data_IF_475365281766
#
_entry.id   IF_475365281766
#
_cell.length_a   1.000
_cell.length_b   1.000
_cell.length_c   1.000
_cell.angle_alpha   90.00
_cell.angle_beta   90.00
_cell.angle_gamma   90.00
#
_symmetry.space_group_name_H-M   'P 1'
#
loop_
_entity.id
_entity.type
_entity.pdbx_description
1 polymer ?
#
# COMPACT_ATOMS: atom_id res chain seq x y z
N UNK A 1 -72.99 30.84 -1.70
CA UNK A 1 -72.27 30.60 -2.66
C UNK A 1 -70.28 31.16 -2.03
N UNK A 2 -69.93 32.06 -0.99
CA UNK A 2 -68.93 32.32 -1.01
C UNK A 2 -68.13 31.61 0.32
N UNK A 3 -68.98 30.94 0.83
CA UNK A 3 -68.51 29.87 2.08
C UNK A 3 -67.93 28.66 2.33
N UNK A 4 -68.55 27.69 0.54
CA UNK A 4 -68.08 26.85 0.01
C UNK A 4 -66.37 26.73 -0.77
N UNK A 5 -66.06 28.30 -1.26
CA UNK A 5 -64.29 28.56 -1.98
C UNK A 5 -63.75 28.73 -0.57
N UNK A 6 -64.30 29.51 0.46
CA UNK A 6 -63.00 29.28 1.71
C UNK A 6 -63.13 28.04 2.13
N UNK A 7 -63.64 27.08 2.27
CA UNK A 7 -63.11 25.57 2.96
C UNK A 7 -62.17 24.98 1.86
N UNK A 8 -62.22 25.63 0.31
CA UNK A 8 -61.39 24.53 -0.21
C UNK A 8 -59.83 24.61 -0.39
N UNK A 9 -60.14 26.48 0.27
CA UNK A 9 -58.77 27.37 0.01
C UNK A 9 -58.16 26.65 1.31
N UNK A 10 -58.74 26.43 2.61
CA UNK A 10 -58.22 26.70 3.72
C UNK A 10 -57.95 24.69 3.82
N UNK A 11 -58.61 23.68 3.34
CA UNK A 11 -58.37 22.67 2.95
C UNK A 11 -56.86 22.36 2.22
N UNK A 12 -56.31 23.51 1.06
CA UNK A 12 -55.15 23.58 -0.14
C UNK A 12 -54.11 23.94 0.99
N UNK A 13 -54.39 24.33 2.13
CA UNK A 13 -53.14 24.89 2.79
C UNK A 13 -52.54 24.18 3.83
N UNK A 14 -53.12 23.08 4.24
CA UNK A 14 -52.87 22.36 5.39
C UNK A 14 -52.75 20.82 4.67
N UNK A 15 -52.23 20.97 3.39
CA UNK A 15 -52.00 19.69 2.53
C UNK A 15 -50.83 19.19 2.66
N UNK A 16 -49.54 19.73 3.54
CA UNK A 16 -48.35 19.69 3.29
C UNK A 16 -47.51 19.16 4.46
N UNK A 17 -47.98 17.23 4.59
CA UNK A 17 -46.88 16.71 5.11
C UNK A 17 -45.75 16.66 4.53
N UNK A 18 -45.02 17.59 4.62
CA UNK A 18 -44.01 17.70 4.27
C UNK A 18 -43.07 16.24 4.80
N UNK A 19 -43.37 14.87 3.92
CA UNK A 19 -42.60 13.89 4.32
C UNK A 19 -41.27 14.39 3.89
N UNK A 20 -40.35 14.62 5.68
CA UNK A 20 -39.05 14.68 5.21
C UNK A 20 -38.66 13.45 4.70
N UNK A 21 -38.45 13.33 3.09
CA UNK A 21 -37.70 12.61 2.59
C UNK A 21 -36.25 13.09 2.50
N UNK A 22 -35.62 12.30 3.31
CA UNK A 22 -34.19 12.56 3.59
C UNK A 22 -33.59 12.24 2.29
N UNK A 23 -33.50 13.11 1.25
CA UNK A 23 -32.34 13.25 0.59
C UNK A 23 -31.44 12.98 0.69
N UNK A 24 -31.16 11.59 1.15
CA UNK A 24 -29.84 11.18 1.46
C UNK A 24 -29.43 11.86 0.48
N UNK A 25 -28.54 13.05 0.25
CA UNK A 25 -27.15 13.21 -0.94
C UNK A 25 -26.33 12.39 -0.62
N UNK A 26 -25.80 11.63 -1.66
CA UNK A 26 -25.17 10.72 -2.38
C UNK A 26 -23.88 11.12 -2.47
N UNK A 27 -23.12 11.50 -0.68
CA UNK A 27 -21.86 12.19 -1.47
C UNK A 27 -20.82 11.63 -2.38
N UNK A 28 -20.72 12.36 -3.22
CA UNK A 28 -19.57 11.49 -4.23
C UNK A 28 -18.31 11.33 -3.34
N UNK A 29 -17.64 9.87 -4.15
CA UNK A 29 -16.21 9.28 -3.51
C UNK A 29 -15.52 10.43 -3.05
N UNK A 30 -15.05 11.16 -4.23
CA UNK A 30 -14.31 12.47 -4.72
C UNK A 30 -14.79 13.63 -3.25
N UNK A 31 -16.35 13.79 -2.44
CA UNK A 31 -16.40 14.63 -1.71
C UNK A 31 -16.49 13.88 -0.53
N UNK A 32 -16.45 12.60 -0.69
CA UNK A 32 -16.24 11.26 0.54
C UNK A 32 -14.54 11.14 1.03
N UNK A 33 -13.76 11.28 0.05
CA UNK A 33 -12.26 11.51 0.32
C UNK A 33 -11.53 12.67 0.76
N UNK A 34 -12.35 13.73 0.52
CA UNK A 34 -12.45 15.27 0.83
C UNK A 34 -12.57 15.74 2.88
N UNK A 35 -13.53 15.09 3.08
CA UNK A 35 -14.51 14.98 4.37
C UNK A 35 -13.77 14.15 5.28
N UNK A 36 -12.67 13.83 4.77
CA UNK A 36 -12.09 12.48 5.76
C UNK A 36 -11.32 12.76 7.08
N UNK A 37 -11.36 12.18 7.92
CA UNK A 37 -10.07 12.97 8.59
C UNK A 37 -8.85 12.23 8.27
N UNK A 38 -7.71 13.14 8.30
CA UNK A 38 -6.42 13.06 7.12
C UNK A 38 -5.25 12.82 8.60
N UNK A 39 -4.47 11.64 8.98
CA UNK A 39 -3.64 11.34 9.43
C UNK A 39 -2.13 12.01 9.30
N UNK A 40 -1.89 12.67 10.13
CA UNK A 40 -0.71 13.51 9.56
C UNK A 40 1.05 12.59 9.60
N UNK A 41 0.54 11.58 10.06
CA UNK A 41 1.69 10.61 10.12
C UNK A 41 1.63 9.91 8.92
N UNK A 42 0.74 9.31 8.36
CA UNK A 42 0.99 8.86 6.71
C UNK A 42 0.80 10.13 5.99
N UNK A 43 0.32 11.29 6.35
CA UNK A 43 0.71 12.34 5.41
C UNK A 43 1.88 12.68 5.23
N UNK A 44 2.86 12.98 6.15
CA UNK A 44 4.28 13.19 6.22
C UNK A 44 4.53 12.01 5.55
N UNK A 45 4.79 10.67 6.10
CA UNK A 45 5.48 9.53 5.19
C UNK A 45 5.41 9.61 3.69
N UNK A 46 3.92 10.08 2.84
CA UNK A 46 3.89 10.19 1.44
C UNK A 46 4.31 11.67 1.16
N UNK A 47 4.54 12.46 1.62
CA UNK A 47 5.22 13.62 1.54
C UNK A 47 7.09 13.13 0.57
N UNK A 48 7.44 12.26 1.54
CA UNK A 48 9.09 11.77 1.00
C UNK A 48 8.12 11.03 0.46
N UNK A 49 7.70 9.84 0.60
CA UNK A 49 7.36 8.54 -0.51
C UNK A 49 7.11 9.01 -1.78
N UNK A 50 6.22 10.12 -2.28
CA UNK A 50 5.99 10.56 -3.49
C UNK A 50 7.53 10.97 -4.28
N UNK A 51 8.55 11.28 -3.46
CA UNK A 51 9.75 11.46 -4.86
C UNK A 51 10.39 10.01 -4.60
N UNK A 52 10.67 8.74 -3.76
CA UNK A 52 10.84 7.97 -3.59
C UNK A 52 10.79 6.97 -4.95
N UNK A 53 9.31 7.16 -5.24
CA UNK A 53 9.02 6.58 -6.42
C UNK A 53 9.55 7.14 -7.60
N UNK A 54 9.84 8.34 -7.87
CA UNK A 54 10.45 8.73 -8.56
C UNK A 54 12.10 8.36 -8.78
N UNK A 55 12.19 8.37 -7.85
CA UNK A 55 14.08 8.06 -7.42
C UNK A 55 13.72 6.58 -8.03
N UNK A 56 12.95 5.35 -7.72
CA UNK A 56 13.32 4.09 -8.26
C UNK A 56 12.87 4.37 -9.60
N UNK A 57 12.18 4.91 -9.88
CA UNK A 57 11.90 4.71 -11.21
C UNK A 57 12.93 5.38 -12.50
N UNK A 58 13.73 6.17 -11.84
CA UNK A 58 15.44 6.58 -12.23
C UNK A 58 16.50 5.49 -12.06
N UNK A 59 16.51 4.63 -10.87
CA UNK A 59 17.18 3.42 -10.60
C UNK A 59 16.94 2.22 -11.65
N UNK A 60 15.69 2.20 -12.12
CA UNK A 60 15.45 0.46 -12.77
C UNK A 60 15.92 1.81 -14.23
N UNK A 61 15.49 2.36 -14.54
CA UNK A 61 16.22 2.98 -15.78
C UNK A 61 17.69 2.88 -15.91
N UNK A 62 18.76 2.73 -14.63
CA UNK A 62 19.80 2.95 -14.92
C UNK A 62 20.13 1.33 -14.48
N UNK A 63 19.75 0.92 -13.79
CA UNK A 63 19.90 -0.54 -13.40
C UNK A 63 19.98 -1.64 -14.86
N UNK A 64 18.72 -0.89 -15.76
CA UNK A 64 18.22 -2.13 -16.80
C UNK A 64 19.55 -1.61 -18.19
N UNK A 65 20.25 -0.77 -18.21
CA UNK A 65 21.64 -0.46 -18.65
C UNK A 65 22.87 -1.21 -18.24
N UNK A 66 23.04 -2.74 -18.29
CA UNK A 66 24.10 -3.26 -17.72
C UNK A 66 25.32 -3.28 -18.66
N UNK A 67 25.29 -2.89 -20.12
CA UNK A 67 26.53 -2.24 -20.59
C UNK A 67 27.35 -1.88 -20.43
N UNK A 68 27.50 -1.20 -19.39
CA UNK A 68 28.05 0.22 -18.78
C UNK A 68 28.43 -0.34 -17.35
N UNK A 69 30.11 0.38 -16.61
CA UNK A 69 30.29 -0.40 -15.74
C UNK A 69 31.16 0.71 -15.23
N UNK A 70 30.01 1.51 -14.12
CA UNK A 70 28.96 1.47 -13.82
C UNK A 70 28.05 1.79 -14.34
N UNK A 71 26.70 0.92 -14.06
CA UNK A 71 25.40 1.36 -15.11
C UNK A 71 25.17 3.37 -14.74
N UNK A 72 25.14 3.41 -16.05
CA UNK A 72 24.95 4.85 -16.07
C UNK A 72 24.08 5.45 -17.15
N UNK A 73 23.02 6.49 -17.26
CA UNK A 73 22.33 6.72 -18.04
C UNK A 73 22.71 8.51 -18.81
N UNK A 74 22.51 8.79 -19.67
CA UNK A 74 22.48 9.90 -19.79
C UNK A 74 21.61 10.98 -19.54
N UNK A 75 21.98 12.53 -18.89
CA UNK A 75 21.11 13.48 -18.45
C UNK A 75 19.85 13.61 -19.76
N UNK A 76 20.46 13.82 -20.80
CA UNK A 76 19.88 14.41 -21.74
C UNK A 76 18.37 13.00 -22.19
N UNK A 77 18.44 11.84 -21.91
CA UNK A 77 17.79 10.83 -22.22
C UNK A 77 16.89 11.10 -21.50
N UNK A 78 17.25 11.15 -19.65
CA UNK A 78 16.33 11.13 -18.77
C UNK A 78 15.38 12.73 -18.60
N UNK A 79 15.99 13.43 -19.58
CA UNK A 79 15.15 14.71 -19.57
C UNK A 79 14.21 14.90 -20.80
N UNK A 80 14.55 13.77 -22.25
CA UNK A 80 13.02 13.51 -23.07
C UNK A 80 12.25 12.45 -22.14
N UNK A 81 12.35 11.61 -20.94
CA UNK A 81 11.26 11.12 -20.43
C UNK A 81 11.00 11.99 -19.03
N UNK A 82 11.46 13.23 -18.80
CA UNK A 82 10.99 14.38 -17.67
C UNK A 82 9.42 14.23 -17.57
N UNK A 83 8.57 13.93 -18.47
CA UNK A 83 6.74 13.83 -18.30
C UNK A 83 6.28 12.89 -17.78
N UNK A 84 7.20 11.30 -18.26
CA UNK A 84 6.80 10.08 -17.85
C UNK A 84 7.07 9.94 -16.65
N UNK A 85 8.36 10.24 -16.06
CA UNK A 85 9.11 10.52 -14.55
C UNK A 85 8.36 11.36 -14.04
N UNK A 86 7.31 12.65 -14.20
CA UNK A 86 6.69 13.59 -13.45
C UNK A 86 7.82 14.24 -13.03
N UNK A 87 9.01 14.57 -13.43
CA UNK A 87 10.44 15.46 -13.47
C UNK A 87 10.28 16.86 -13.23
N UNK A 88 9.25 17.68 -12.74
CA UNK A 88 8.56 19.03 -13.15
C UNK A 88 9.68 20.49 -13.33
N UNK A 89 10.84 19.99 -13.01
CA UNK A 89 11.87 21.24 -12.74
C UNK A 89 12.78 20.57 -14.02
N UNK A 90 12.45 19.18 -14.75
CA UNK A 90 13.66 18.84 -15.35
C UNK A 90 14.48 17.49 -14.94
N UNK A 91 14.97 16.69 -15.41
CA UNK A 91 15.86 16.03 -14.57
C UNK A 91 17.33 16.15 -14.29
N UNK A 92 18.19 17.49 -14.81
CA UNK A 92 19.26 17.77 -14.05
C UNK A 92 18.68 18.92 -12.33
N UNK A 93 17.52 19.12 -12.66
CA UNK A 93 17.22 19.64 -11.53
C UNK A 93 16.49 18.62 -10.42
N UNK A 94 15.98 17.80 -11.07
CA UNK A 94 15.69 16.60 -9.96
C UNK A 94 17.02 15.71 -9.11
N UNK A 95 17.65 15.56 -10.38
CA UNK A 95 19.16 14.51 -9.76
C UNK A 95 20.16 15.55 -8.93
N UNK A 96 19.98 16.71 -8.87
CA UNK A 96 21.08 17.92 -7.91
C UNK A 96 20.15 17.56 -6.51
N UNK A 97 18.88 17.63 -6.15
CA UNK A 97 17.86 17.18 -5.93
C UNK A 97 18.24 16.41 -4.64
N UNK A 98 18.55 15.37 -5.22
CA UNK A 98 19.47 14.02 -4.29
C UNK A 98 20.63 14.09 -4.58
N UNK A 99 21.97 14.47 -4.34
CA UNK A 99 22.82 14.14 -4.13
C UNK A 99 23.48 12.51 -3.68
N UNK A 100 23.11 12.52 -2.46
CA UNK A 100 23.17 10.95 -1.98
C UNK A 100 22.92 9.70 -2.74
N UNK A 101 22.20 10.14 -3.34
CA UNK A 101 21.26 9.30 -4.33
C UNK A 101 22.17 8.92 -6.03
N UNK A 102 22.11 10.59 -6.41
CA UNK A 102 22.75 10.31 -7.99
C UNK A 102 23.86 10.85 -7.94
N UNK A 103 24.96 10.05 -8.40
CA UNK A 103 25.75 11.04 -9.10
C UNK A 103 26.07 11.51 -10.56
N UNK A 104 26.59 13.05 -10.44
CA UNK A 104 26.55 13.44 -12.27
C UNK A 104 27.53 13.26 -12.73
N UNK A 105 28.22 12.89 -13.62
CA UNK A 105 29.82 13.01 -14.17
C UNK A 105 29.48 13.63 -15.85
N UNK A 106 30.47 13.65 -16.04
CA UNK A 106 30.78 14.20 -17.59
C UNK A 106 31.30 13.01 -18.58
N UNK A 107 30.64 12.58 -19.58
CA UNK A 107 31.74 11.12 -19.82
C UNK A 107 32.69 12.30 -21.47
N UNK A 108 33.48 12.04 -21.35
CA UNK A 108 34.14 12.90 -22.39
C UNK A 108 34.24 12.32 -23.77
N UNK A 109 33.87 10.89 -23.69
CA UNK A 109 34.03 10.11 -24.90
C UNK A 109 32.73 10.40 -25.74
N UNK A 110 31.48 10.75 -25.24
CA UNK A 110 30.42 11.30 -25.92
C UNK A 110 29.99 12.69 -25.56
N UNK A 111 30.86 13.62 -25.31
CA UNK A 111 31.37 15.44 -24.56
C UNK A 111 29.58 15.30 -24.31
N UNK A 112 29.09 14.56 -23.28
CA UNK A 112 27.80 14.59 -22.44
C UNK A 112 27.64 14.32 -21.05
N UNK A 113 26.97 15.01 -19.97
CA UNK A 113 26.40 14.55 -19.04
C UNK A 113 25.66 13.03 -18.59
N UNK A 114 26.15 12.54 -17.38
CA UNK A 114 25.54 10.86 -17.38
C UNK A 114 25.64 11.61 -15.61
N UNK A 115 23.86 9.97 -15.48
CA UNK A 115 24.25 9.73 -13.95
C UNK A 115 24.52 8.48 -13.64
N UNK A 116 25.07 8.14 -12.76
CA UNK A 116 24.83 7.26 -12.13
C UNK A 116 24.16 7.16 -10.79
N UNK A 117 24.26 5.98 -10.55
CA UNK A 117 24.07 6.02 -8.76
C UNK A 117 25.05 5.80 -7.60
N UNK A 118 24.75 6.59 -6.52
CA UNK A 118 25.86 6.43 -5.37
C UNK A 118 26.01 5.36 -5.05
N UNK A 119 27.74 5.05 -4.18
CA UNK A 119 28.12 3.25 -3.90
C UNK A 119 26.73 3.29 -3.13
N UNK A 120 26.70 4.11 -1.96
CA UNK A 120 25.24 3.89 -0.83
C UNK A 120 24.11 3.13 -1.47
N UNK A 121 23.70 3.84 -2.41
CA UNK A 121 22.27 3.34 -2.95
C UNK A 121 22.85 2.00 -3.75
N UNK A 122 23.63 1.74 -4.29
CA UNK A 122 24.43 0.68 -4.98
C UNK A 122 24.11 -0.53 -4.27
N UNK A 123 24.82 -0.44 -2.58
CA UNK A 123 24.49 -1.42 -1.51
C UNK A 123 23.09 -1.38 -1.09
N UNK A 124 22.29 -0.59 -0.95
CA UNK A 124 21.48 -0.64 -0.61
C UNK A 124 20.25 -1.60 -1.47
N UNK A 125 20.25 -1.54 -2.69
CA UNK A 125 19.55 -2.01 -3.77
C UNK A 125 20.35 -3.63 -3.67
N UNK A 126 21.72 -3.80 -3.40
CA UNK A 126 22.33 -5.25 -3.60
C UNK A 126 21.62 -5.75 -2.09
N UNK A 127 21.37 -4.87 -0.91
CA UNK A 127 20.83 -5.65 0.54
C UNK A 127 19.15 -6.06 0.03
N UNK A 128 18.49 -5.11 -0.67
CA UNK A 128 17.37 -5.02 -0.92
C UNK A 128 17.30 -6.25 -1.67
N UNK A 129 18.00 -6.61 -2.92
CA UNK A 129 17.72 -7.73 -3.31
C UNK A 129 18.51 -9.14 -3.09
N UNK A 130 19.23 -9.55 -1.90
CA UNK A 130 19.74 -10.01 -0.71
C UNK A 130 18.42 -10.90 -0.50
N UNK A 131 17.87 -9.68 0.42
CA UNK A 131 16.68 -10.01 1.28
C UNK A 131 15.39 -10.38 0.52
N UNK A 132 15.27 -9.84 -0.82
CA UNK A 132 14.42 -10.82 -1.31
C UNK A 132 14.42 -12.45 -1.76
N UNK A 133 15.81 -12.51 -2.10
CA UNK A 133 16.18 -14.13 -2.34
C UNK A 133 16.23 -14.66 -0.99
N UNK A 134 16.94 -14.36 0.13
CA UNK A 134 16.28 -14.75 1.44
C UNK A 134 15.13 -14.98 2.20
N UNK A 135 14.26 -14.23 1.46
CA UNK A 135 12.66 -14.52 1.67
C UNK A 135 11.94 -15.44 0.70
N UNK A 136 12.90 -16.05 0.11
CA UNK A 136 11.89 -16.96 -1.47
C UNK A 136 10.56 -17.47 -1.11
N UNK A 137 11.39 -18.54 0.01
CA UNK A 137 10.03 -19.10 0.12
C UNK A 137 8.91 -18.86 0.79
N UNK A 138 8.86 -17.58 1.48
CA UNK A 138 7.64 -16.68 2.12
C UNK A 138 7.16 -15.95 0.95
N UNK A 139 7.69 -15.35 -0.22
CA UNK A 139 7.59 -15.02 -1.44
C UNK A 139 6.82 -16.01 -2.23
N UNK A 140 7.19 -17.53 -2.45
CA UNK A 140 6.25 -18.45 -2.80
C UNK A 140 5.00 -18.50 -1.96
N UNK A 141 5.11 -18.66 -0.80
CA UNK A 141 3.71 -18.65 0.21
C UNK A 141 2.36 -17.51 -0.14
N UNK A 142 2.98 -16.43 0.01
CA UNK A 142 2.47 -15.24 -0.13
C UNK A 142 1.70 -15.40 -1.81
N UNK A 143 2.63 -15.98 -2.94
CA UNK A 143 1.70 -15.88 -4.17
C UNK A 143 0.70 -17.16 -3.83
N UNK A 144 0.91 -18.86 -3.36
CA UNK A 144 -0.07 -18.91 -3.28
C UNK A 144 -1.50 -18.77 -2.21
N UNK A 145 -1.23 -18.22 -1.21
CA UNK A 145 -2.16 -17.22 -0.67
C UNK A 145 -2.78 -16.42 -1.34
N UNK A 146 -2.33 -15.29 -2.24
CA UNK A 146 -2.94 -14.84 -2.94
C UNK A 146 -4.20 -15.49 -3.97
N UNK A 147 -3.52 -16.27 -4.39
CA UNK A 147 -3.96 -17.21 -5.32
C UNK A 147 -4.98 -17.78 -4.49
N UNK A 148 -5.16 -18.21 -3.79
CA UNK A 148 -5.84 -18.92 -2.99
C UNK A 148 -7.43 -18.30 -2.23
N UNK A 149 -7.17 -17.11 -2.67
CA UNK A 149 -8.08 -15.90 -1.70
C UNK A 149 -9.15 -15.57 -3.16
N UNK A 150 -8.73 -16.04 -4.50
CA UNK A 150 -9.37 -16.04 -5.95
C UNK A 150 -10.47 -16.75 -5.85
N UNK A 151 -11.50 -16.33 -6.72
CA UNK A 151 -12.22 -17.46 -7.11
C UNK A 151 -12.43 -18.97 -7.66
N UNK A 152 -11.57 -18.69 -8.56
CA UNK A 152 -10.76 -19.48 -9.60
C UNK A 152 -9.59 -20.16 -8.98
N UNK A 153 -8.57 -19.40 -7.95
CA UNK A 153 -7.61 -20.75 -7.81
C UNK A 153 -6.11 -20.18 -8.69
N UNK A 154 -6.78 -18.93 -9.63
CA UNK A 154 -5.95 -18.17 -10.89
C UNK A 154 -6.18 -16.91 -10.66
N UNK A 155 -5.13 -16.15 -11.57
CA UNK A 155 -5.25 -14.97 -12.00
C UNK A 155 -4.26 -14.41 -12.95
N UNK A 156 -5.13 -13.46 -13.62
CA UNK A 156 -3.73 -13.08 -15.15
C UNK A 156 -2.09 -12.62 -14.78
N UNK A 157 -1.36 -13.65 -15.60
CA UNK A 157 0.43 -12.82 -15.03
C UNK A 157 0.44 -11.21 -15.08
N UNK A 158 -0.08 -10.94 -15.70
CA UNK A 158 -0.38 -9.19 -15.87
C UNK A 158 -0.78 -8.19 -14.35
N UNK A 159 -1.42 -9.26 -13.26
CA UNK A 159 -1.93 -8.49 -12.72
C UNK A 159 -0.92 -8.79 -11.52
N UNK A 160 -0.09 -10.22 -11.22
CA UNK A 160 0.70 -9.85 -10.38
C UNK A 160 1.87 -9.28 -10.86
N UNK A 161 2.35 -8.79 -11.97
CA UNK A 161 2.87 -7.71 -12.25
C UNK A 161 2.66 -6.35 -12.06
N UNK A 162 1.80 -6.10 -11.64
CA UNK A 162 1.39 -4.97 -11.41
C UNK A 162 1.07 -4.76 -9.44
N UNK A 163 1.82 -5.84 -8.85
CA UNK A 163 1.62 -5.95 -7.90
C UNK A 163 3.44 -6.63 -7.21
N UNK A 164 4.01 -7.01 -7.54
CA UNK A 164 4.70 -7.71 -7.32
C UNK A 164 6.12 -6.90 -6.67
N UNK A 165 6.84 -5.76 -6.81
CA UNK A 165 7.66 -5.40 -5.86
C UNK A 165 6.59 -4.83 -4.60
N UNK A 166 5.32 -5.08 -4.69
CA UNK A 166 4.43 -4.87 -3.08
C UNK A 166 4.37 -5.86 -2.42
N UNK A 167 4.69 -7.35 -3.61
CA UNK A 167 4.46 -9.03 -2.58
C UNK A 167 5.89 -8.99 -2.48
N UNK A 168 7.26 -8.40 -2.85
CA UNK A 168 8.43 -9.01 -2.46
C UNK A 168 8.78 -9.86 -3.95
N UNK A 169 8.42 -9.75 -4.76
CA UNK A 169 8.90 -10.76 -6.10
C UNK A 169 9.89 -10.13 -6.69
N UNK A 170 11.08 -11.36 -7.01
CA UNK A 170 12.46 -10.96 -7.81
C UNK A 170 11.88 -10.28 -8.89
N UNK A 171 12.50 -9.71 -9.89
CA UNK A 171 12.62 -9.27 -10.93
C UNK A 171 12.26 -10.30 -11.77
N UNK A 172 12.89 -11.18 -11.88
CA UNK A 172 12.63 -12.76 -12.78
C UNK A 172 11.58 -13.44 -11.77
N UNK A 173 10.51 -13.43 -11.34
CA UNK A 173 10.40 -14.30 -10.50
C UNK A 173 9.08 -15.39 -11.92
N UNK A 174 9.36 -14.93 -12.56
CA UNK A 174 8.54 -16.34 -13.43
C UNK A 174 9.30 -17.10 -13.97
N UNK A 175 10.89 -17.40 -13.66
CA UNK A 175 11.45 -18.28 -13.47
C UNK A 175 11.84 -18.87 -12.29
N UNK A 176 12.56 -17.51 -11.19
CA UNK A 176 12.89 -17.89 -10.03
C UNK A 176 11.72 -18.51 -9.05
N UNK A 177 10.62 -17.73 -9.34
CA UNK A 177 9.86 -18.26 -8.28
C UNK A 177 8.73 -19.44 -9.25
N UNK A 178 8.14 -18.80 -10.54
CA UNK A 178 6.64 -19.82 -11.04
C UNK A 178 6.91 -20.98 -11.61
N UNK A 179 8.09 -20.90 -12.33
CA UNK A 179 8.82 -21.96 -12.81
C UNK A 179 9.95 -23.08 -12.15
N UNK A 180 10.17 -22.90 -11.03
CA UNK A 180 11.12 -23.41 -9.73
C UNK A 180 10.18 -23.74 -9.26
N UNK A 181 8.45 -23.95 -8.98
CA UNK A 181 7.75 -24.55 -8.15
C UNK A 181 6.52 -25.07 -9.32
N UNK A 182 6.53 -26.12 -10.14
CA UNK A 182 5.65 -26.49 -10.51
C UNK A 182 4.74 -27.11 -10.12
N UNK A 183 4.87 -28.02 -9.13
CA UNK A 183 4.18 -28.50 -8.16
C UNK A 183 2.90 -27.66 -7.75
N UNK A 184 3.10 -26.17 -7.44
CA UNK A 184 2.39 -25.29 -6.91
C UNK A 184 2.02 -24.31 -7.79
N UNK A 185 2.79 -23.98 -9.03
CA UNK A 185 2.01 -23.20 -9.78
C UNK A 185 1.94 -23.96 -11.39
N UNK A 186 0.95 -23.53 -12.09
CA UNK A 186 0.74 -23.84 -13.53
C UNK A 186 0.27 -22.79 -14.46
N UNK A 187 1.28 -22.29 -15.51
CA UNK A 187 1.02 -21.13 -16.46
C UNK A 187 0.27 -21.69 -17.69
N UNK A 188 -0.97 -21.19 -17.88
CA UNK A 188 -1.55 -21.45 -18.78
C UNK A 188 -1.96 -20.18 -20.11
N UNK A 189 -2.12 -20.62 -21.08
CA UNK A 189 -2.83 -19.75 -21.83
C UNK A 189 -4.07 -18.62 -21.89
N UNK A 190 -4.05 -17.48 -21.91
CA UNK A 190 -5.25 -16.85 -21.38
C UNK A 190 -5.70 -17.07 -22.84
N UNK A 191 -7.16 -15.94 -23.04
CA UNK A 191 -8.11 -16.05 -23.84
C UNK A 191 -7.56 -14.96 -24.80
N UNK A 192 -6.71 -14.46 -24.81
CA UNK A 192 -6.71 -13.33 -25.69
C UNK A 192 -4.82 -13.50 -26.24
N UNK A 193 -4.43 -13.24 -27.66
CA UNK A 193 -3.05 -13.82 -27.71
C UNK A 193 -2.08 -13.24 -26.76
N UNK A 194 -0.67 -13.80 -26.63
CA UNK A 194 0.09 -13.56 -25.40
C UNK A 194 -0.42 -12.93 -23.86
N UNK A 195 -1.30 -13.48 -23.54
CA UNK A 195 -1.81 -13.39 -21.95
C UNK A 195 -1.78 -14.79 -21.74
N UNK A 196 -1.06 -14.65 -20.03
CA UNK A 196 -0.92 -16.00 -18.94
C UNK A 196 -1.59 -16.11 -18.01
N UNK A 197 -2.63 -16.82 -17.40
CA UNK A 197 -3.16 -16.85 -16.47
C UNK A 197 -2.44 -17.86 -15.52
N UNK A 198 -1.63 -17.60 -14.70
CA UNK A 198 -0.98 -18.37 -13.45
C UNK A 198 -2.40 -19.11 -12.90
N UNK A 199 -2.08 -20.55 -12.18
CA UNK A 199 -2.83 -21.19 -11.48
C UNK A 199 -2.31 -21.58 -10.88
N UNK A 200 -3.04 -21.97 -9.08
CA UNK A 200 -2.50 -22.34 -7.88
C UNK A 200 -2.87 -24.28 -8.61
N UNK A 201 -1.97 -25.26 -8.46
CA UNK A 201 -2.39 -26.27 -8.88
C UNK A 201 -2.49 -27.67 -7.75
N UNK A 202 -1.88 -27.51 -6.60
CA UNK A 202 -2.00 -27.82 -5.42
C UNK A 202 -2.84 -27.37 -4.44
N UNK A 203 -3.96 -28.40 -4.55
CA UNK A 203 -5.02 -28.16 -3.98
C UNK A 203 -5.10 -28.10 -2.30
N UNK A 204 -5.51 -27.49 -1.56
CA UNK A 204 -4.90 -27.02 0.13
C UNK A 204 -6.55 -27.42 0.83
N UNK A 205 -6.58 -27.87 1.41
CA UNK A 205 -7.54 -28.18 2.43
C UNK A 205 -8.12 -26.90 2.86
N UNK A 206 -9.51 -27.07 2.99
CA UNK A 206 -10.44 -25.47 4.11
C UNK A 206 -9.60 -25.82 5.64
N UNK A 207 -9.51 -24.40 6.01
CA UNK A 207 -8.43 -24.20 7.36
C UNK A 207 -7.06 -24.74 7.19
N UNK A 208 -6.38 -24.78 5.92
CA UNK A 208 -5.08 -24.17 5.59
C UNK A 208 -4.34 -23.28 6.33
N UNK A 209 -4.48 -22.44 5.35
CA UNK A 209 -4.47 -20.90 5.99
C UNK A 209 -5.59 -20.50 7.06
N UNK A 210 -4.49 -19.61 8.04
CA UNK A 210 -5.12 -18.66 9.02
C UNK A 210 -4.67 -17.87 8.43
N UNK A 211 -6.54 -16.72 8.54
CA UNK A 211 -5.93 -15.00 8.15
C UNK A 211 -5.53 -14.06 8.99
N UNK A 212 -4.46 -12.96 8.79
CA UNK A 212 -4.03 -12.17 9.68
C UNK A 212 -5.48 -11.92 10.83
N UNK A 213 -5.93 -11.27 10.63
CA UNK A 213 -7.47 -11.17 11.65
C UNK A 213 -7.96 -12.39 12.53
N UNK A 214 -7.58 -13.86 12.07
CA UNK A 214 -7.64 -14.39 13.17
C UNK A 214 -6.61 -14.92 13.72
N UNK A 215 -5.17 -14.91 13.43
CA UNK A 215 -4.08 -14.97 13.81
C UNK A 215 -4.15 -13.74 15.43
N UNK A 216 -4.67 -12.66 14.78
CA UNK A 216 -4.70 -11.47 15.70
C UNK A 216 -5.53 -11.71 16.96
N UNK A 217 -6.68 -12.78 16.47
CA UNK A 217 -7.82 -12.47 17.54
C UNK A 217 -7.53 -13.76 18.19
N UNK A 218 -6.69 -14.75 17.97
CA UNK A 218 -6.23 -15.72 19.02
C UNK A 218 -5.00 -15.30 20.11
N UNK A 219 -4.34 -14.02 19.80
CA UNK A 219 -3.40 -13.46 20.41
C UNK A 219 -4.23 -12.71 21.88
N UNK A 220 -4.97 -11.48 21.13
CA UNK A 220 -5.90 -11.04 22.24
C UNK A 220 -6.85 -11.86 22.99
N UNK A 221 -7.45 -12.81 22.62
CA UNK A 221 -8.39 -13.51 23.24
C UNK A 221 -7.87 -14.34 24.35
N UNK A 222 -5.71 -14.39 23.99
CA UNK A 222 -4.86 -15.05 25.06
C UNK A 222 -4.21 -14.17 25.94
N UNK A 223 -4.65 -13.22 25.89
CA UNK A 223 -4.22 -12.27 27.26
C UNK A 223 -4.06 -12.10 28.56
N UNK A 224 -3.79 -12.53 29.23
CA UNK A 224 -4.35 -12.50 30.79
C UNK A 224 -4.78 -11.33 31.64
N UNK A 225 -4.77 -9.76 30.72
CA UNK A 225 -5.49 -9.23 30.99
C UNK A 225 -6.46 -8.35 30.01
N UNK A 226 -6.91 -9.47 29.46
CA UNK A 226 -8.24 -9.22 28.42
C UNK A 226 -9.78 -8.45 29.22
N UNK A 227 -9.18 -7.71 28.80
CA UNK A 227 -10.65 -6.32 29.48
C UNK A 227 -11.68 -6.68 28.24
N UNK A 228 -11.93 -7.40 27.33
CA UNK A 228 -12.38 -7.39 26.23
C UNK A 228 -12.75 -8.82 26.45
N UNK A 229 -14.44 -8.92 26.09
CA UNK A 229 -15.31 -9.78 26.12
C UNK A 229 -15.14 -10.92 24.42
N UNK A 230 -14.64 -12.23 25.05
CA UNK A 230 -14.79 -13.39 24.06
C UNK A 230 -15.28 -13.19 22.83
N UNK A 231 -16.94 -12.78 23.33
CA UNK A 231 -17.99 -12.67 22.28
C UNK A 231 -17.62 -11.47 21.22
N UNK A 232 -17.22 -10.57 21.96
CA UNK A 232 -16.85 -9.67 21.28
C UNK A 232 -15.85 -9.29 20.52
N UNK A 233 -14.14 -10.25 20.98
CA UNK A 233 -13.42 -10.37 19.61
C UNK A 233 -13.58 -11.34 18.81
N UNK A 234 -14.55 -12.33 18.81
CA UNK A 234 -14.92 -13.14 17.62
C UNK A 234 -14.81 -13.14 16.43
N UNK A 235 -15.53 -11.88 15.92
CA UNK A 235 -15.54 -11.64 14.63
C UNK A 235 -14.75 -10.08 14.38
N UNK A 236 -14.25 -9.49 15.26
CA UNK A 236 -13.53 -8.16 15.04
C UNK A 236 -12.34 -8.05 14.39
N UNK A 237 -12.37 -6.65 13.60
CA UNK A 237 -10.96 -6.68 13.13
C UNK A 237 -10.43 -5.34 14.50
N UNK A 238 -9.13 -5.40 14.28
CA UNK A 238 -8.34 -4.16 15.37
C UNK A 238 -8.30 -2.76 14.81
N UNK A 239 -9.18 -1.92 15.53
CA UNK A 239 -9.30 -0.72 15.02
C UNK A 239 -8.66 0.22 16.15
N UNK A 240 -8.13 0.96 15.38
CA UNK A 240 -6.44 2.21 15.23
C UNK A 240 -7.55 3.98 14.93
N UNK A 241 -8.10 4.30 15.58
CA UNK A 241 -8.47 5.82 15.18
C UNK A 241 -7.44 6.93 15.63
N UNK A 242 -6.67 7.71 14.84
CA UNK A 242 -5.63 8.80 15.32
C UNK A 242 -6.74 9.38 16.48
N UNK A 243 -5.39 9.90 17.81
CA UNK A 243 -6.31 10.54 18.60
C UNK A 243 -6.88 11.76 19.10
N UNK A 244 -6.70 12.54 17.68
CA UNK A 244 -7.41 13.77 17.59
C UNK A 244 -8.87 13.58 16.55
N UNK A 245 -9.08 12.23 15.92
CA UNK A 245 -10.64 11.84 15.72
C UNK A 245 -11.66 11.77 16.27
N UNK A 246 -12.02 12.68 16.77
CA UNK A 246 -13.47 12.78 17.20
C UNK A 246 -14.77 11.96 16.71
N UNK A 247 -14.97 10.98 16.94
CA UNK A 247 -16.03 9.58 16.25
C UNK A 247 -17.10 10.08 17.12
N UNK A 248 -18.24 10.82 15.57
CA UNK A 248 -19.74 11.04 16.59
C UNK A 248 -20.23 9.56 16.94
N UNK A 249 -21.34 9.67 18.16
CA UNK A 249 -21.90 8.30 18.44
C UNK A 249 -22.63 7.76 17.57
N UNK A 250 -23.18 7.98 16.63
CA UNK A 250 -23.68 7.07 15.61
C UNK A 250 -23.09 6.33 15.03
N UNK A 251 -21.57 6.78 14.42
CA UNK A 251 -20.57 6.18 13.95
C UNK A 251 -20.21 4.80 14.71
N UNK A 252 -20.00 5.36 16.09
CA UNK A 252 -19.57 3.96 16.83
C UNK A 252 -20.42 3.11 16.80
N UNK A 253 -21.44 3.37 17.09
CA UNK A 253 -22.62 2.63 17.31
C UNK A 253 -22.48 1.48 15.95
N UNK A 254 -22.32 2.38 14.84
CA UNK A 254 -22.09 1.50 13.57
C UNK A 254 -21.12 0.56 12.85
N UNK A 255 -19.82 1.00 13.93
CA UNK A 255 -18.42 0.26 14.07
C UNK A 255 -18.97 -1.05 15.25
N UNK A 256 -19.33 -1.15 16.12
CA UNK A 256 -19.94 -2.03 17.13
C UNK A 256 -20.56 -2.65 16.13
N UNK A 257 -22.06 -2.44 15.72
CA UNK A 257 -22.82 -3.05 14.88
C UNK A 257 -21.72 -4.30 13.86
N UNK A 258 -21.43 -3.91 13.35
CA UNK A 258 -20.65 -4.38 12.08
C UNK A 258 -19.75 -4.75 12.77
N UNK A 259 -18.64 -5.21 13.78
CA UNK A 259 -17.65 -5.35 14.07
C UNK A 259 -18.26 -7.09 14.39
N UNK A 260 -19.99 -6.92 15.44
CA UNK A 260 -20.64 -8.25 15.71
C UNK A 260 -21.07 -9.20 14.90
N UNK A 261 -21.08 -8.28 13.07
CA UNK A 261 -21.37 -9.40 11.60
C UNK A 261 -20.43 -10.70 11.60
N UNK A 262 -21.58 -12.00 11.52
CA UNK A 262 -20.78 -13.16 10.92
C UNK A 262 -19.21 -12.64 10.23
N UNK A 263 -18.43 -13.45 10.42
CA UNK A 263 -17.23 -13.49 9.37
C UNK A 263 -17.02 -14.61 8.60
N UNK A 264 -16.58 -14.59 7.55
CA UNK A 264 -16.35 -15.63 6.64
C UNK A 264 -14.68 -15.11 6.28
N UNK A 265 -14.32 -15.96 6.05
CA UNK A 265 -12.60 -15.88 5.99
C UNK A 265 -12.52 -15.76 4.61
N UNK A 266 -11.10 -15.23 3.84
CA UNK A 266 -10.45 -14.37 2.84
C UNK A 266 -10.21 -15.76 1.53
N UNK A 267 -10.23 -17.21 2.48
CA UNK A 267 -9.73 -18.37 1.88
C UNK A 267 -11.28 -19.02 1.97
N UNK A 268 -12.26 -18.83 2.42
CA UNK A 268 -13.39 -19.59 2.28
C UNK A 268 -14.10 -19.67 1.38
N UNK A 269 -14.78 -20.28 0.94
CA UNK A 269 -15.85 -20.45 -0.25
C UNK A 269 -17.07 -19.58 0.11
N UNK A 270 -17.82 -18.91 -0.41
CA UNK A 270 -19.03 -18.12 -0.14
C UNK A 270 -20.11 -19.02 -0.67
N UNK A 271 -21.28 -19.19 -0.12
CA UNK A 271 -22.29 -19.49 -0.26
C UNK A 271 -23.16 -18.82 -1.01
N UNK A 272 -24.26 -19.13 -1.67
CA UNK A 272 -25.02 -17.99 -2.70
C UNK A 272 -25.28 -16.74 -2.10
N UNK A 273 -25.18 -15.33 -3.03
CA UNK A 273 -25.63 -14.17 -2.95
C UNK A 273 -26.75 -13.50 -2.92
N UNK A 274 -27.12 -13.87 -1.31
CA UNK A 274 -28.87 -13.49 -1.30
C UNK A 274 -28.63 -11.64 -1.52
N UNK A 275 -28.93 -10.88 -2.08
CA UNK A 275 -29.01 -9.50 -1.79
C UNK A 275 -29.76 -8.70 -1.27
N UNK A 276 -30.05 -9.38 0.11
CA UNK A 276 -30.51 -8.69 0.96
C UNK A 276 -29.41 -7.77 2.41
N UNK A 277 -30.47 -6.72 2.73
CA UNK A 277 -29.54 -6.03 3.51
C UNK A 277 -28.31 -6.65 4.68
N UNK A 278 -29.22 -7.26 5.12
CA UNK A 278 -27.93 -8.33 5.53
C UNK A 278 -26.48 -8.96 4.97
N UNK A 279 -27.53 -9.70 3.69
CA UNK A 279 -26.07 -10.19 3.15
C UNK A 279 -24.79 -8.91 2.48
N UNK A 280 -25.69 -7.85 2.54
CA UNK A 280 -24.89 -6.59 1.91
C UNK A 280 -23.89 -6.25 2.97
N UNK A 281 -23.82 -6.23 4.49
CA UNK A 281 -23.08 -6.81 5.06
C UNK A 281 -22.32 -7.43 5.56
N UNK A 282 -23.06 -8.84 5.31
CA UNK A 282 -21.28 -9.87 4.84
C UNK A 282 -20.50 -9.91 4.14
N UNK A 283 -21.54 -9.19 2.65
CA UNK A 283 -20.25 -9.11 1.78
C UNK A 283 -19.26 -8.23 2.06
N UNK A 284 -19.70 -7.57 2.25
CA UNK A 284 -18.61 -6.29 2.86
C UNK A 284 -18.00 -6.58 3.86
N UNK A 285 -18.06 -6.93 4.95
CA UNK A 285 -17.33 -7.52 5.77
C UNK A 285 -16.19 -8.86 5.52
N UNK A 286 -16.41 -9.56 4.07
CA UNK A 286 -15.49 -10.80 3.09
C UNK A 286 -14.56 -9.32 2.72
N UNK A 287 -15.11 -8.51 2.22
CA UNK A 287 -14.39 -7.61 1.06
C UNK A 287 -13.46 -6.89 2.18
N UNK A 288 -13.66 -6.81 3.27
CA UNK A 288 -13.05 -6.24 4.10
C UNK A 288 -11.54 -6.88 4.40
N UNK A 289 -12.09 -8.79 4.67
CA UNK A 289 -11.37 -9.45 4.83
C UNK A 289 -10.51 -9.74 4.23
N UNK A 290 -10.83 -10.15 2.82
CA UNK A 290 -9.91 -10.59 1.50
C UNK A 290 -8.55 -9.10 1.58
N UNK A 291 -9.23 -7.77 1.48
CA UNK A 291 -8.45 -7.07 1.40
C UNK A 291 -7.47 -6.55 2.43
N UNK A 292 -8.43 -6.68 3.74
CA UNK A 292 -7.30 -6.68 4.61
C UNK A 292 -6.22 -7.86 4.95
N UNK A 293 -6.57 -8.92 4.22
CA UNK A 293 -5.34 -10.09 4.27
C UNK A 293 -4.53 -10.10 2.78
N UNK A 294 -5.09 -9.43 2.05
CA UNK A 294 -4.35 -9.04 0.79
C UNK A 294 -2.84 -7.91 0.50
N UNK A 295 -2.84 -7.22 2.43
CA UNK A 295 -2.50 -6.03 2.28
C UNK A 295 -1.36 -6.63 3.45
N UNK A 296 -1.43 -7.74 3.95
CA UNK A 296 -1.21 -8.27 5.20
C UNK A 296 -0.02 -9.13 4.39
N UNK A 297 0.26 -9.20 3.10
CA UNK A 297 0.97 -10.31 2.45
C UNK A 297 1.75 -9.40 1.13
N UNK A 298 1.62 -8.22 1.56
CA UNK A 298 2.76 -7.01 0.92
C UNK A 298 3.45 -6.77 1.95
N UNK A 299 4.86 -6.39 2.11
CA UNK A 299 6.32 -6.15 2.46
C UNK A 299 5.54 -4.40 2.98
N UNK A 300 5.26 -3.68 2.20
CA UNK A 300 5.05 -2.79 2.94
C UNK A 300 3.54 -2.26 4.05
N UNK A 301 2.68 -3.20 3.61
CA UNK A 301 1.38 -3.28 4.74
C UNK A 301 0.32 -1.95 3.89
N UNK A 302 0.85 -1.69 2.97
CA UNK A 302 0.11 -0.57 1.93
C UNK A 302 0.21 -0.83 0.59
N UNK A 303 -0.40 -0.72 -0.20
CA UNK A 303 -0.96 -0.19 -1.60
C UNK A 303 -1.64 0.70 -2.18
N UNK A 304 -1.22 1.23 -3.44
CA UNK A 304 -2.00 1.71 -4.63
C UNK A 304 -3.65 1.49 -4.81
N UNK A 305 -4.59 2.08 -4.46
CA UNK A 305 -6.06 2.21 -4.62
C UNK A 305 -6.40 1.45 -5.84
N UNK A 306 -5.69 2.02 -6.95
CA UNK A 306 -6.17 1.42 -8.14
C UNK A 306 -5.59 0.09 -8.67
N UNK A 307 -4.00 -0.46 -7.73
CA UNK A 307 -4.28 -1.78 -8.09
C UNK A 307 -5.49 -2.50 -7.24
N UNK A 308 -5.24 -2.44 -5.92
CA UNK A 308 -6.77 -3.60 -5.61
C UNK A 308 -7.81 -3.18 -6.71
N UNK A 309 -8.21 -1.91 -6.90
CA UNK A 309 -9.47 -2.09 -8.27
C UNK A 309 -9.55 -3.08 -8.94
N UNK A 310 -7.90 -3.11 -9.72
CA UNK A 310 -7.86 -4.00 -10.86
C UNK A 310 -8.20 -5.48 -9.96
N UNK A 311 -7.20 -6.09 -8.89
CA UNK A 311 -7.82 -7.31 -8.39
C UNK A 311 -9.33 -7.86 -7.91
N UNK A 312 -10.20 -6.73 -7.32
CA UNK A 312 -11.60 -6.81 -7.26
C UNK A 312 -12.32 -7.52 -7.77
N UNK A 313 -12.86 -8.06 -9.02
CA UNK A 313 -12.96 -9.22 -9.66
C UNK A 313 -12.53 -10.31 -9.25
N UNK A 314 -10.98 -10.11 -9.09
CA UNK A 314 -11.09 -12.17 -9.20
C UNK A 314 -10.95 -12.26 -7.93
N UNK A 315 -11.17 -11.56 -6.51
CA UNK A 315 -11.35 -11.65 -5.51
C UNK A 315 -13.32 -11.99 -5.66
N UNK A 316 -13.81 -11.62 -6.57
CA UNK A 316 -15.51 -11.68 -5.88
C UNK A 316 -15.81 -10.74 -5.25
N UNK A 317 -15.21 -9.26 -5.26
CA UNK A 317 -15.48 -8.02 -4.30
C UNK A 317 -16.46 -7.07 -5.29
N UNK A 318 -17.64 -7.27 -5.04
CA UNK A 318 -18.34 -6.61 -5.90
C UNK A 318 -18.76 -5.23 -5.30
N UNK A 319 -17.99 -4.16 -4.63
CA UNK A 319 -17.79 -3.07 -4.04
C UNK A 319 -16.87 -2.36 -4.62
N UNK A 320 -17.29 -0.95 -4.59
CA UNK A 320 -16.58 0.01 -4.47
C UNK A 320 -15.01 0.14 -3.36
N UNK A 321 -14.18 -0.37 -3.96
CA UNK A 321 -13.18 -0.25 -3.26
C UNK A 321 -12.44 1.22 -2.14
N UNK A 322 -12.84 1.81 -3.23
CA UNK A 322 -12.52 2.95 -2.37
C UNK A 322 -13.53 3.91 -1.49
N UNK A 323 -14.55 3.28 -1.53
CA UNK A 323 -15.44 3.46 -0.68
C UNK A 323 -15.66 2.63 0.45
N UNK A 324 -15.16 1.09 -0.06
CA UNK A 324 -14.52 0.23 1.34
C UNK A 324 -13.75 0.60 2.12
N UNK A 325 -12.68 1.59 1.75
CA UNK A 325 -11.70 2.54 2.43
C UNK A 325 -11.99 3.27 3.31
N UNK A 326 -12.77 4.00 2.86
CA UNK A 326 -13.76 5.29 3.73
C UNK A 326 -14.41 4.96 4.66
N UNK A 327 -15.08 3.91 4.46
CA UNK A 327 -16.48 3.04 5.27
C UNK A 327 -15.68 2.81 6.62
N UNK A 328 -14.37 2.34 6.64
CA UNK A 328 -13.88 1.36 7.68
C UNK A 328 -12.64 2.54 7.79
N UNK A 329 -12.53 3.18 8.24
CA UNK A 329 -11.20 4.18 8.80
C UNK A 329 -10.61 3.86 9.94
N UNK A 330 -11.15 2.94 10.56
CA UNK A 330 -10.61 2.46 12.08
C UNK A 330 -9.74 1.37 11.47
N UNK A 331 -9.63 0.86 10.32
CA UNK A 331 -8.89 -0.31 9.78
C UNK A 331 -7.75 0.10 8.57
N UNK A 332 -8.17 0.73 7.67
CA UNK A 332 -7.65 1.36 6.90
C UNK A 332 -7.61 2.85 6.37
N UNK A 333 -6.50 3.49 6.27
CA UNK A 333 -6.22 4.75 5.76
C UNK A 333 -5.80 5.36 4.48
N UNK A 334 -6.76 6.28 3.93
CA UNK A 334 -6.28 6.61 2.55
C UNK A 334 -5.89 7.59 2.32
N UNK A 335 -4.82 7.88 2.00
CA UNK A 335 -3.70 9.11 1.41
C UNK A 335 -3.75 9.61 -0.06
N UNK A 336 -4.32 10.56 0.10
CA UNK A 336 -4.30 11.39 -1.54
C UNK A 336 -3.14 11.90 -2.11
N UNK A 337 -1.84 11.76 -1.13
CA UNK A 337 -0.85 12.79 -1.08
C UNK A 337 0.03 11.82 -2.05
N UNK A 338 0.49 12.29 -3.59
CA UNK A 338 0.95 12.08 -4.54
C UNK A 338 -0.04 12.05 -5.67
N UNK A 339 0.67 11.10 -7.04
CA UNK A 339 -0.52 11.17 -7.96
C UNK A 339 -1.47 9.92 -8.01
N UNK A 340 -1.22 9.09 -7.30
CA UNK A 340 -1.97 7.87 -7.00
C UNK A 340 -2.46 7.91 -5.77
N UNK A 341 -3.60 7.43 -5.17
CA UNK A 341 -4.30 7.16 -3.92
C UNK A 341 -3.59 6.13 -3.15
N UNK A 342 -2.84 6.29 -2.10
CA UNK A 342 -2.21 4.76 -1.22
C UNK A 342 -2.96 5.02 -0.47
N UNK A 343 -3.29 3.22 -0.10
CA UNK A 343 -4.19 2.94 1.25
C UNK A 343 -2.97 2.43 2.48
N UNK A 344 -3.41 2.50 3.33
CA UNK A 344 -2.11 1.66 4.51
C UNK A 344 -3.21 0.62 5.40
N UNK A 345 -2.47 -0.42 5.77
CA UNK A 345 -3.46 -1.14 6.82
C UNK A 345 -2.88 -0.46 8.45
N UNK A 346 -3.36 0.33 9.13
CA UNK A 346 -3.30 1.17 10.05
C UNK A 346 -3.28 0.42 11.30
N UNK A 347 -2.87 -0.80 11.58
CA UNK A 347 -2.96 -2.02 12.62
C UNK A 347 -1.43 -2.50 12.69
N UNK A 348 -0.82 -2.34 11.60
CA UNK A 348 0.81 -2.44 11.20
C UNK A 348 1.59 -1.39 11.07
N UNK A 349 1.20 -0.26 11.72
CA UNK A 349 1.99 0.93 11.89
C UNK A 349 2.29 1.25 13.02
N UNK A 350 3.21 2.28 13.97
CA UNK A 350 3.14 2.72 14.58
C UNK A 350 3.69 3.84 14.48
N UNK A 351 3.54 4.73 14.74
CA UNK A 351 4.45 6.42 14.78
C UNK A 351 5.38 6.15 13.19
N UNK A 352 4.26 5.94 12.18
CA UNK A 352 4.82 5.97 10.45
C UNK A 352 5.82 4.90 9.99
N UNK A 353 6.31 4.15 11.51
CA UNK A 353 6.90 2.46 10.38
C UNK A 353 6.22 1.32 10.78
N UNK A 354 6.36 0.41 10.21
CA UNK A 354 5.93 -0.75 10.34
C UNK A 354 5.98 -1.59 11.75
N UNK A 355 5.71 -1.76 12.76
CA UNK A 355 5.37 -2.93 13.54
C UNK A 355 6.27 -3.87 13.65
N UNK A 356 5.88 -4.63 12.71
CA UNK A 356 6.54 -6.37 12.56
C UNK A 356 7.75 -5.70 10.95
N UNK A 357 8.77 -5.16 10.64
CA UNK A 357 9.21 -4.89 9.80
C UNK A 357 10.26 -6.24 9.26
N UNK A 358 10.37 -5.98 8.32
CA UNK A 358 11.24 -7.72 7.34
C UNK A 358 12.28 -6.55 6.87
N UNK A 359 13.23 -7.41 6.08
CA UNK A 359 14.82 -7.41 5.37
C UNK A 359 14.15 -6.30 4.30
N UNK A 360 13.44 -6.87 3.47
CA UNK A 360 12.65 -6.10 2.28
C UNK A 360 12.50 -4.43 2.58
N UNK A 361 11.64 -4.47 3.28
CA UNK A 361 11.11 -3.00 4.01
C UNK A 361 12.40 -2.00 4.40
N UNK A 362 13.11 -2.59 5.51
CA UNK A 362 14.29 -2.00 6.46
C UNK A 362 15.07 -1.48 4.99
N UNK A 363 15.64 -2.62 4.46
CA UNK A 363 16.38 -1.70 2.59
C UNK A 363 15.53 -0.73 1.96
N UNK A 364 14.33 -1.06 1.82
CA UNK A 364 13.63 0.25 0.88
C UNK A 364 13.65 1.38 2.08
N UNK A 365 13.66 1.31 3.38
CA UNK A 365 13.38 2.40 4.73
C UNK A 365 14.95 3.14 4.43
N UNK A 366 16.24 2.27 4.37
CA UNK A 366 17.43 3.20 4.09
C UNK A 366 17.64 3.74 2.97
N UNK A 367 16.82 3.35 1.91
CA UNK A 367 17.00 4.60 0.34
C UNK A 367 15.86 5.74 0.20
N UNK A 368 15.04 5.59 0.95
CA UNK A 368 13.83 6.71 1.71
C UNK A 368 14.69 7.61 2.69
N UNK A 369 15.37 7.32 3.17
CA UNK A 369 16.22 7.83 4.01
C UNK A 369 17.37 8.91 3.17
N UNK A 370 17.78 8.34 1.85
CA UNK A 370 18.71 8.89 1.35
C UNK A 370 17.66 10.00 0.83
N UNK A 371 16.44 9.70 0.29
CA UNK A 371 15.60 10.41 -0.60
C UNK A 371 15.70 11.66 0.38
N UNK A 372 15.00 11.48 1.86
CA UNK A 372 14.76 12.54 2.93
C UNK A 372 15.69 13.24 2.99
N UNK A 373 16.95 13.11 2.82
CA UNK A 373 18.51 13.81 3.05
C UNK A 373 18.15 14.91 1.92
N UNK A 374 18.01 14.65 0.97
CA UNK A 374 18.03 15.33 -0.10
C UNK A 374 19.28 16.42 -0.16
N UNK A 375 19.32 17.61 -0.22
CA UNK A 375 20.90 18.36 0.25
C UNK A 375 21.85 18.29 1.20
N UNK A 376 20.90 18.02 2.68
CA UNK A 376 21.14 18.29 3.62
C UNK A 376 22.53 17.45 4.00
N UNK A 377 23.84 17.77 4.58
CA UNK A 377 24.95 17.42 5.19
C UNK A 377 25.57 17.40 3.59
N UNK A 378 25.71 18.23 3.15
CA UNK A 378 26.57 18.65 2.01
C UNK A 378 27.17 19.67 2.23
N UNK A 379 27.75 19.90 3.23
CA UNK A 379 28.59 21.30 3.82
C UNK A 379 30.01 20.87 3.65
N UNK A 380 30.53 21.57 2.79
CA UNK A 380 31.83 21.58 2.31
C UNK A 380 33.40 20.89 2.69
N UNK A 381 33.32 19.72 2.36
CA UNK A 381 35.04 19.85 2.50
C UNK A 381 35.76 20.12 1.33
N UNK A 382 36.58 21.41 1.52
CA UNK A 382 37.61 21.36 1.26
C UNK A 382 38.88 20.69 0.35
N UNK A 383 39.68 19.83 -0.43
CA UNK A 383 40.00 19.14 -0.93
C UNK A 383 41.56 18.90 0.54
N UNK A 384 41.37 18.32 1.50
CA UNK A 384 42.54 18.07 2.51
C UNK A 384 43.37 17.28 1.24
N UNK A 385 44.75 17.58 1.36
CA UNK A 385 45.80 16.74 0.80
C UNK A 385 46.31 15.92 1.95
N UNK A 386 46.40 14.11 1.34
CA UNK A 386 47.06 13.43 1.84
C UNK A 386 47.79 14.03 3.39
N UNK A 387 47.73 13.21 4.60
CA UNK A 387 48.23 11.83 5.06
C UNK A 387 47.65 11.24 6.48
N UNK A 388 48.44 10.34 6.53
CA UNK A 388 48.06 8.66 7.04
C UNK A 388 47.01 8.74 7.86
N UNK A 389 46.42 7.27 8.29
CA UNK A 389 46.72 6.42 8.87
C UNK A 389 45.93 6.40 10.71
N UNK A 390 44.49 6.33 10.96
CA UNK A 390 44.55 4.94 11.85
C UNK A 390 43.06 4.68 11.62
N UNK A 391 42.91 3.43 12.34
CA UNK A 391 41.30 2.35 12.40
C UNK A 391 40.69 2.73 13.33
N UNK A 392 39.25 2.42 13.60
CA UNK A 392 38.26 2.91 14.21
C UNK A 392 36.98 2.43 13.91
N UNK A 393 36.52 0.81 14.30
CA UNK A 393 35.48 0.33 13.54
C UNK A 393 34.06 1.67 14.43
N UNK A 394 33.24 1.85 14.06
CA UNK A 394 31.90 2.46 14.37
C UNK A 394 30.85 1.98 13.99
N UNK A 395 29.94 1.15 14.36
CA UNK A 395 28.64 0.54 13.79
C UNK A 395 27.50 1.70 14.22
N UNK A 396 27.08 2.71 13.58
CA UNK A 396 26.01 3.31 13.18
C UNK A 396 24.99 2.87 13.61
N UNK A 397 24.56 2.78 15.17
CA UNK A 397 23.07 2.45 15.29
C UNK A 397 21.92 3.27 14.81
N UNK A 398 21.01 3.12 14.58
CA UNK A 398 19.96 3.78 14.08
C UNK A 398 18.79 4.50 14.85
N UNK A 399 19.09 4.33 16.09
CA UNK A 399 18.62 4.64 16.92
C UNK A 399 18.37 6.35 17.37
N UNK A 400 19.27 7.24 17.17
CA UNK A 400 19.62 8.54 17.57
C UNK A 400 19.36 10.01 17.03
N UNK A 401 18.95 9.76 15.95
CA UNK A 401 18.40 10.92 15.02
C UNK A 401 17.11 10.66 14.77
N UNK A 402 15.92 10.91 15.45
CA UNK A 402 14.64 11.08 15.68
C UNK A 402 14.25 11.63 16.83
N UNK A 403 15.25 11.90 17.71
CA UNK A 403 14.65 12.70 18.92
C UNK A 403 14.94 13.97 19.09
N UNK A 404 16.39 14.23 18.21
CA UNK A 404 16.59 16.19 18.09
C UNK A 404 15.57 17.10 16.73
N UNK A 405 14.67 16.59 16.68
CA UNK A 405 13.69 17.71 16.11
C UNK A 405 12.66 18.14 16.81
N UNK A 406 12.22 17.55 18.23
CA UNK A 406 11.82 18.40 19.07
C UNK A 406 11.84 19.45 19.26
N UNK A 407 12.92 20.17 19.87
CA UNK A 407 13.29 21.41 20.15
C UNK A 407 13.70 22.39 19.38
N UNK A 408 12.06 22.94 18.44
CA UNK A 408 12.33 24.64 18.51
C UNK A 408 10.85 24.00 17.53
N UNK A 409 9.62 24.34 18.25
CA UNK A 409 8.93 25.48 18.48
C UNK A 409 7.69 25.43 19.35
#
# INVERSE_FOLDING_TARGET
>A
MAKQLLKSVLNRLNGSHFNANSVVRSISSVQYVATRARDPTFEKYMDNYKNFVKVIAIQDLILANPSRIPPSVSVDFLSRLSQKLHLNRGALSFLRKYPHVFEIFYNQTKSMPFCKLTDKVTEVSQLEATAIREDLPLVVERLVRILSMTMSKSLPLRAVFKVWRELGLPDDFEESVISRNPQLFSLCDGNEPNTHVLKLVTPYPVGHFTAAVEDWRVVECCKEDAKVDRTEIQYSFKQGFPPQMKLRKSFKMKVREWQKQPYVGPYEAMGAKKRTKSGMKMLEKRAVAIVHEFMNLTVEKMIEVEKISHFRKWFGIDLNVRDLFLDHPGIFYLSTKGRRHTVFLREAYERGRLINSNPVYEARMKLLYLVMMGRRGLLTTPPKSTDVQHEGDDQISVSSVLEDVDKDH
#
